data_IF_450640022253
#
_entry.id   IF_450640022253
#
_cell.length_a   1.000
_cell.length_b   1.000
_cell.length_c   1.000
_cell.angle_alpha   90.00
_cell.angle_beta   90.00
_cell.angle_gamma   90.00
#
_symmetry.space_group_name_H-M   'P 1'
#
loop_
_entity.id
_entity.type
_entity.pdbx_description
1 polymer ?
#
# COMPACT_ATOMS: atom_id res chain seq x y z
N UNK A 1 -10.17 -8.50 -17.02
CA UNK A 1 -9.72 -7.59 -18.28
C UNK A 1 -8.06 -7.15 -17.83
N UNK A 2 -7.59 -8.56 -17.18
CA UNK A 2 -5.92 -8.91 -17.12
C UNK A 2 -5.60 -8.81 -18.74
N UNK A 3 -6.70 -9.30 -19.43
CA UNK A 3 -6.11 -9.85 -21.01
C UNK A 3 -5.61 -9.21 -21.84
N UNK A 4 -6.41 -7.52 -21.50
CA UNK A 4 -6.12 -6.45 -22.93
C UNK A 4 -4.69 -6.18 -22.55
N UNK A 5 -3.76 -6.19 -21.53
CA UNK A 5 -2.45 -5.96 -21.26
C UNK A 5 -1.42 -6.90 -22.47
N UNK A 6 -2.32 -8.27 -22.19
CA UNK A 6 -1.31 -9.34 -22.82
C UNK A 6 -1.02 -9.47 -24.53
N UNK A 7 -2.24 -8.71 -25.02
CA UNK A 7 -2.43 -8.39 -26.22
C UNK A 7 -1.55 -6.97 -27.05
N UNK A 8 -1.00 -6.49 -26.18
CA UNK A 8 0.08 -4.94 -27.10
C UNK A 8 1.05 -5.34 -26.53
N UNK A 9 1.56 -6.32 -25.52
CA UNK A 9 2.96 -6.90 -25.56
C UNK A 9 3.30 -7.55 -26.69
N UNK A 10 2.38 -8.70 -26.97
CA UNK A 10 2.30 -9.89 -27.81
C UNK A 10 2.21 -9.19 -29.64
N UNK A 11 2.48 -7.79 -29.68
CA UNK A 11 3.10 -6.87 -31.13
C UNK A 11 3.92 -6.67 -31.29
N UNK A 12 5.36 -7.30 -30.13
CA UNK A 12 6.73 -7.89 -30.79
C UNK A 12 6.83 -9.13 -31.55
N UNK A 13 7.47 -9.00 -32.29
CA UNK A 13 7.70 -10.60 -32.85
C UNK A 13 7.55 -11.79 -32.61
N UNK A 14 6.65 -12.68 -32.98
CA UNK A 14 6.51 -14.11 -31.73
C UNK A 14 7.57 -15.05 -32.70
N UNK A 15 8.64 -14.51 -33.11
CA UNK A 15 10.26 -15.01 -33.59
C UNK A 15 10.83 -15.92 -32.59
N UNK A 16 10.88 -16.92 -32.73
CA UNK A 16 11.99 -17.17 -31.48
C UNK A 16 13.20 -17.47 -31.74
N UNK A 17 14.52 -16.42 -30.59
CA UNK A 17 15.53 -16.88 -31.03
C UNK A 17 16.02 -18.37 -30.99
N UNK A 18 16.54 -18.53 -32.44
CA UNK A 18 17.56 -19.47 -32.92
C UNK A 18 19.01 -19.52 -32.34
N UNK A 19 19.59 -18.63 -32.24
CA UNK A 19 20.25 -18.81 -31.62
C UNK A 19 20.79 -18.52 -29.83
N UNK A 20 21.76 -18.98 -29.54
CA UNK A 20 21.85 -18.49 -27.94
C UNK A 20 22.43 -16.97 -27.40
N UNK A 21 22.79 -16.34 -28.41
CA UNK A 21 22.90 -15.24 -28.29
C UNK A 21 22.39 -14.27 -29.25
N UNK A 22 21.22 -13.61 -28.64
CA UNK A 22 20.30 -12.79 -29.63
C UNK A 22 20.21 -10.83 -28.87
N UNK A 23 19.29 -9.62 -29.82
CA UNK A 23 19.47 -8.97 -28.96
C UNK A 23 17.97 -8.97 -28.97
N UNK A 24 17.99 -8.33 -27.57
CA UNK A 24 16.32 -8.42 -26.52
C UNK A 24 15.27 -7.66 -27.23
N UNK A 25 15.63 -7.07 -28.32
CA UNK A 25 15.06 -5.91 -28.97
C UNK A 25 14.41 -6.14 -29.91
N UNK A 26 14.59 -7.21 -30.73
CA UNK A 26 13.99 -8.04 -31.40
C UNK A 26 13.02 -9.00 -31.50
N UNK A 27 12.96 -9.08 -30.17
CA UNK A 27 12.52 -10.69 -29.87
C UNK A 27 11.29 -9.57 -28.52
N UNK A 28 9.86 -10.85 -28.33
CA UNK A 28 9.06 -10.38 -27.49
C UNK A 28 10.10 -10.69 -26.06
N UNK A 29 9.81 -10.17 -24.72
CA UNK A 29 9.91 -10.22 -23.26
C UNK A 29 9.79 -11.64 -22.85
N UNK A 30 10.30 -12.85 -22.79
CA UNK A 30 10.11 -13.63 -21.91
C UNK A 30 8.88 -13.46 -20.63
N UNK A 31 8.45 -14.60 -20.46
CA UNK A 31 7.34 -14.44 -19.53
C UNK A 31 7.80 -15.53 -18.48
N UNK A 32 7.81 -15.17 -17.84
CA UNK A 32 8.25 -16.51 -16.30
C UNK A 32 7.20 -16.20 -15.74
N UNK A 33 6.84 -17.64 -15.05
CA UNK A 33 5.82 -17.79 -13.74
C UNK A 33 6.19 -17.14 -12.40
N UNK A 34 5.51 -16.45 -11.81
CA UNK A 34 6.13 -16.25 -10.18
C UNK A 34 6.99 -16.94 -9.61
N UNK A 35 6.85 -17.98 -9.46
CA UNK A 35 7.65 -18.86 -8.59
C UNK A 35 9.20 -19.03 -9.24
N UNK A 36 9.00 -19.47 -10.70
CA UNK A 36 10.49 -19.30 -11.59
C UNK A 36 11.41 -17.86 -11.38
N UNK A 37 10.20 -16.76 -11.72
CA UNK A 37 11.07 -15.64 -11.08
C UNK A 37 11.60 -15.18 -10.04
N UNK A 38 10.66 -15.72 -8.95
CA UNK A 38 11.56 -15.63 -7.36
C UNK A 38 12.94 -16.49 -7.38
N UNK A 39 13.40 -17.66 -7.72
CA UNK A 39 14.01 -18.45 -8.11
C UNK A 39 14.76 -17.37 -8.46
N UNK A 40 15.00 -16.92 -9.41
CA UNK A 40 15.75 -16.48 -10.45
C UNK A 40 16.40 -15.27 -9.81
N UNK A 41 15.27 -14.27 -8.74
CA UNK A 41 16.30 -13.53 -8.43
C UNK A 41 17.02 -13.90 -7.21
N UNK A 42 16.85 -15.08 -6.52
CA UNK A 42 17.32 -15.28 -5.60
C UNK A 42 18.41 -15.74 -5.87
N UNK A 43 18.75 -16.73 -6.95
CA UNK A 43 20.02 -16.93 -7.96
C UNK A 43 21.25 -16.02 -8.41
N UNK A 44 20.46 -14.62 -9.03
CA UNK A 44 21.38 -13.23 -9.29
C UNK A 44 21.39 -12.77 -7.74
N UNK A 45 20.63 -12.73 -6.49
CA UNK A 45 21.25 -12.80 -5.43
C UNK A 45 22.89 -12.80 -4.84
N UNK A 46 23.04 -14.01 -5.03
CA UNK A 46 23.86 -15.26 -4.50
C UNK A 46 25.69 -14.14 -4.65
N UNK A 47 26.28 -14.29 -3.96
CA UNK A 47 27.16 -13.78 -3.55
C UNK A 47 28.43 -14.04 -4.59
N UNK A 48 28.82 -14.83 -5.52
CA UNK A 48 28.86 -15.34 -6.56
C UNK A 48 28.18 -14.35 -7.60
N UNK A 49 27.70 -13.84 -7.53
CA UNK A 49 26.78 -12.67 -8.63
C UNK A 49 26.49 -11.58 -8.13
N UNK A 50 25.81 -10.73 -7.76
CA UNK A 50 25.80 -9.60 -7.19
C UNK A 50 25.61 -9.21 -5.79
N UNK A 51 25.96 -10.29 -4.75
CA UNK A 51 26.18 -10.32 -3.61
C UNK A 51 25.08 -9.44 -2.93
N UNK A 52 23.73 -9.58 -2.63
CA UNK A 52 22.81 -9.31 -2.06
C UNK A 52 21.65 -9.83 -2.31
N UNK A 53 22.02 -10.77 -1.45
CA UNK A 53 20.73 -11.58 -0.48
C UNK A 53 19.92 -11.00 0.31
N UNK A 54 19.99 -9.75 0.91
CA UNK A 54 19.21 -9.20 1.83
C UNK A 54 18.49 -8.33 0.94
N UNK A 55 18.57 -7.91 -0.43
CA UNK A 55 17.78 -6.89 -1.37
C UNK A 55 16.53 -7.10 -1.60
N UNK A 56 15.78 -6.10 -1.45
CA UNK A 56 14.41 -6.12 -1.65
C UNK A 56 13.88 -6.39 -3.24
N UNK A 57 13.20 -7.22 -3.12
CA UNK A 57 12.70 -7.45 -4.54
C UNK A 57 11.39 -7.17 -4.27
N UNK A 58 11.23 -5.89 -5.69
CA UNK A 58 10.13 -5.11 -5.75
C UNK A 58 9.29 -5.43 -6.90
N UNK A 59 8.01 -5.15 -6.45
CA UNK A 59 6.97 -5.79 -7.63
C UNK A 59 6.10 -4.18 -8.38
N UNK A 60 6.07 -4.23 -9.03
CA UNK A 60 5.78 -3.28 -10.04
C UNK A 60 4.41 -3.90 -11.10
N UNK A 61 3.23 -3.49 -10.70
CA UNK A 61 1.87 -3.43 -11.90
C UNK A 61 1.57 -2.29 -12.35
N UNK A 62 1.53 -3.14 -13.71
CA UNK A 62 1.18 -1.97 -14.61
C UNK A 62 -0.66 -1.96 -14.76
N UNK A 63 -1.30 -0.98 -14.05
CA UNK A 63 -2.75 -1.11 -14.36
C UNK A 63 -3.61 -0.72 -15.44
N UNK A 64 -4.30 -0.93 -16.08
CA UNK A 64 -5.99 -0.31 -16.95
C UNK A 64 -6.64 0.65 -15.98
N UNK A 65 -6.51 1.90 -15.61
CA UNK A 65 -7.67 2.88 -15.03
C UNK A 65 -8.02 3.43 -15.89
N UNK A 66 -8.78 3.01 -16.78
CA UNK A 66 -9.69 3.36 -18.24
C UNK A 66 -10.90 3.07 -17.37
N UNK A 67 -11.89 3.67 -17.20
CA UNK A 67 -13.12 3.76 -16.81
C UNK A 67 -14.13 3.70 -18.39
N UNK A 68 -15.64 2.98 -18.56
CA UNK A 68 -16.01 3.08 -19.91
C UNK A 68 -16.36 4.87 -20.48
N UNK A 69 -16.05 5.92 -20.14
CA UNK A 69 -15.27 7.20 -20.65
C UNK A 69 -14.13 7.41 -20.73
N UNK A 70 -14.16 7.76 -21.68
CA UNK A 70 -11.94 7.57 -21.71
C UNK A 70 -11.58 9.02 -21.20
N UNK A 71 -12.49 9.72 -20.98
CA UNK A 71 -12.02 11.24 -20.41
C UNK A 71 -11.73 11.39 -18.69
N UNK A 72 -12.29 10.30 -18.22
CA UNK A 72 -12.92 9.72 -16.83
C UNK A 72 -11.95 8.39 -16.59
N UNK A 73 -10.51 8.72 -15.34
CA UNK A 73 -10.10 7.90 -15.07
C UNK A 73 -10.29 7.28 -13.57
N UNK A 74 -10.04 6.29 -13.25
CA UNK A 74 -10.06 5.53 -11.95
C UNK A 74 -9.38 6.35 -10.91
N UNK A 75 -9.41 7.24 -9.56
CA UNK A 75 -8.94 8.23 -8.82
C UNK A 75 -7.95 7.03 -8.62
N UNK A 76 -6.28 7.81 -8.34
CA UNK A 76 -4.91 7.05 -7.87
C UNK A 76 -5.47 6.22 -6.46
N UNK A 77 -4.90 4.82 -6.50
CA UNK A 77 -5.04 3.89 -5.23
C UNK A 77 -3.63 4.64 -4.50
N UNK A 78 -4.47 4.60 -3.13
CA UNK A 78 -3.43 4.93 -2.07
C UNK A 78 -4.07 3.87 -1.21
N UNK A 79 -3.42 2.92 -0.38
CA UNK A 79 -3.72 1.54 0.34
C UNK A 79 -3.04 1.09 0.83
N UNK A 80 -3.34 0.10 1.76
CA UNK A 80 -2.33 -0.24 2.49
C UNK A 80 -2.59 -2.55 2.30
N UNK A 81 -1.42 -2.65 2.23
CA UNK A 81 -1.46 -4.30 2.14
C UNK A 81 -0.67 -4.92 4.08
N UNK A 82 -1.27 -5.88 4.16
CA UNK A 82 -1.58 -6.51 5.33
C UNK A 82 0.07 -7.50 5.06
N UNK A 83 0.79 -7.51 5.57
CA UNK A 83 1.90 -8.49 4.99
C UNK A 83 2.16 -9.59 5.55
N UNK A 84 1.88 -10.76 5.17
CA UNK A 84 1.91 -12.33 5.88
C UNK A 84 3.25 -12.26 7.00
N UNK A 85 3.94 -12.17 6.18
CA UNK A 85 5.45 -11.96 7.03
C UNK A 85 6.32 -10.82 6.81
N UNK A 86 6.95 -9.84 7.96
CA UNK A 86 7.36 -8.44 8.39
C UNK A 86 8.50 -8.45 7.69
N UNK A 87 9.23 -7.50 7.08
CA UNK A 87 10.48 -7.42 6.75
C UNK A 87 10.50 -5.82 6.65
N UNK A 88 11.85 -5.37 6.98
CA UNK A 88 12.11 -4.26 7.21
C UNK A 88 12.66 -3.96 5.61
N UNK A 89 12.09 -2.66 5.18
CA UNK A 89 12.25 -1.85 3.67
C UNK A 89 13.05 -0.47 4.02
N UNK A 90 13.60 -0.53 5.06
CA UNK A 90 14.30 0.96 5.39
C UNK A 90 13.42 2.03 5.58
N UNK A 91 12.49 2.24 5.55
CA UNK A 91 11.14 3.13 5.77
C UNK A 91 10.57 3.17 7.13
N UNK A 92 10.48 4.39 7.70
CA UNK A 92 9.53 3.92 8.99
C UNK A 92 8.56 3.49 9.18
N UNK A 93 7.85 2.56 10.31
CA UNK A 93 6.64 2.41 10.62
C UNK A 93 5.62 3.14 10.06
N UNK A 94 4.84 2.76 10.09
CA UNK A 94 3.55 3.50 9.76
C UNK A 94 2.65 4.23 10.99
N UNK A 95 2.88 5.76 10.96
CA UNK A 95 2.41 6.24 12.23
C UNK A 95 0.69 6.22 12.31
N UNK A 96 0.53 5.56 13.19
CA UNK A 96 -1.23 5.46 13.01
C UNK A 96 -1.70 6.07 14.61
N UNK A 97 -2.96 6.61 14.01
CA UNK A 97 -3.79 7.63 15.01
C UNK A 97 -5.10 6.83 15.29
N UNK A 98 -5.46 5.81 16.61
CA UNK A 98 -6.61 5.65 16.97
C UNK A 98 -7.55 6.85 17.22
N UNK A 99 -9.07 6.40 16.95
CA UNK A 99 -10.16 7.19 17.71
C UNK A 99 -11.42 6.21 17.91
N UNK A 100 -11.80 6.25 19.01
CA UNK A 100 -12.75 5.70 19.75
C UNK A 100 -13.31 6.76 21.23
N UNK A 101 -14.88 6.60 21.50
CA UNK A 101 -15.18 7.26 22.75
C UNK A 101 -14.86 6.01 24.08
N UNK A 102 -14.60 4.58 24.07
CA UNK A 102 -14.41 3.44 24.99
C UNK A 102 -13.13 3.99 25.28
N UNK A 103 -12.49 4.23 26.10
CA UNK A 103 -11.15 4.12 27.33
C UNK A 103 -10.43 3.04 26.57
N UNK A 104 -11.17 1.66 26.88
CA UNK A 104 -10.41 0.46 26.62
C UNK A 104 -10.01 0.16 25.84
N UNK A 105 -10.33 0.82 24.39
CA UNK A 105 -10.48 0.68 23.42
C UNK A 105 -8.84 1.62 22.90
N UNK A 106 -8.76 2.46 23.75
CA UNK A 106 -7.09 3.20 23.49
C UNK A 106 -6.24 2.54 23.83
N UNK A 107 -6.54 2.20 25.34
CA UNK A 107 -5.29 1.09 25.66
C UNK A 107 -4.98 0.12 24.78
N UNK A 108 -5.65 -0.79 24.02
CA UNK A 108 -5.74 -1.81 23.20
C UNK A 108 -5.06 -0.88 21.92
N UNK A 109 -5.38 -0.24 21.25
CA UNK A 109 -5.30 0.77 20.14
C UNK A 109 -3.14 1.11 20.53
N UNK A 110 -3.20 1.94 21.67
CA UNK A 110 -1.60 1.95 22.19
C UNK A 110 -0.86 0.59 22.24
N UNK A 111 -1.27 -0.52 22.63
CA UNK A 111 -0.99 -1.84 22.71
C UNK A 111 0.20 -2.00 21.29
N UNK A 112 -1.01 -2.18 20.80
CA UNK A 112 -0.81 -2.96 19.13
C UNK A 112 0.13 -1.88 18.05
N UNK A 113 0.56 -0.85 18.92
CA UNK A 113 0.93 0.40 18.09
C UNK A 113 0.88 1.38 17.43
N UNK A 114 -0.31 2.12 17.83
CA UNK A 114 -0.68 3.16 17.60
C UNK A 114 0.03 4.28 18.81
N UNK A 115 0.48 5.07 17.76
CA UNK A 115 1.17 6.34 18.22
C UNK A 115 0.30 7.12 19.04
N UNK A 116 -0.91 7.28 19.55
CA UNK A 116 -1.66 8.05 19.80
C UNK A 116 -3.43 7.45 19.73
N UNK A 117 -3.89 7.34 20.65
CA UNK A 117 -5.16 6.85 20.65
C UNK A 117 -6.14 7.82 22.07
N UNK A 118 -7.27 7.98 21.35
CA UNK A 118 -8.37 8.77 21.82
C UNK A 118 -9.49 9.46 21.65
N UNK A 119 -10.22 10.48 21.75
CA UNK A 119 -11.48 10.69 21.98
C UNK A 119 -11.70 12.05 21.12
N UNK A 120 -12.44 12.74 21.37
CA UNK A 120 -12.67 14.46 21.55
C UNK A 120 -11.66 15.08 21.63
N UNK A 121 -10.75 14.76 22.74
CA UNK A 121 -9.43 15.28 23.33
C UNK A 121 -8.48 15.85 21.94
N UNK A 122 -8.27 14.22 21.23
CA UNK A 122 -7.05 14.13 19.95
C UNK A 122 -7.46 14.88 19.08
N UNK A 123 -8.89 14.95 19.10
CA UNK A 123 -9.61 15.74 17.92
C UNK A 123 -9.61 17.41 18.02
N UNK A 124 -10.08 17.72 19.09
CA UNK A 124 -9.55 19.07 19.44
C UNK A 124 -8.29 19.55 19.30
N UNK A 125 -7.34 18.63 19.54
CA UNK A 125 -5.63 18.76 19.16
C UNK A 125 -5.53 19.15 17.47
N UNK A 126 -5.85 18.27 17.44
CA UNK A 126 -6.04 18.63 15.74
C UNK A 126 -6.66 19.64 14.80
N UNK A 127 -7.84 19.94 15.28
CA UNK A 127 -8.37 20.88 14.88
C UNK A 127 -7.76 22.53 15.65
N UNK A 128 -6.89 22.51 16.72
CA UNK A 128 -6.15 23.63 17.25
C UNK A 128 -4.95 23.60 16.48
N UNK A 129 -4.31 22.66 15.67
CA UNK A 129 -3.57 22.54 14.74
C UNK A 129 -2.36 22.06 15.85
N UNK A 130 -2.61 21.66 17.01
CA UNK A 130 -1.57 21.03 18.30
C UNK A 130 -0.85 19.54 17.42
N UNK A 131 -1.51 18.93 16.89
CA UNK A 131 -1.11 17.75 15.74
C UNK A 131 -1.41 17.59 14.23
N UNK A 132 -0.27 18.17 13.58
CA UNK A 132 -0.19 18.10 12.20
C UNK A 132 -0.62 17.04 11.23
N UNK A 133 -1.10 17.05 9.96
CA UNK A 133 -1.68 16.04 9.58
C UNK A 133 0.44 15.08 9.06
N UNK A 134 1.33 15.77 9.15
CA UNK A 134 2.56 15.83 8.89
C UNK A 134 3.04 14.28 9.95
N UNK A 135 2.08 14.08 11.18
CA UNK A 135 2.40 13.54 12.15
C UNK A 135 2.12 12.33 12.36
N UNK A 136 1.42 11.88 11.60
CA UNK A 136 0.73 10.63 11.07
C UNK A 136 0.26 10.23 9.85
N UNK A 137 0.38 8.96 9.28
CA UNK A 137 0.10 8.77 8.18
C UNK A 137 -1.51 7.82 7.93
N UNK A 138 -1.83 7.82 9.07
CA UNK A 138 -2.74 6.80 8.97
C UNK A 138 -3.74 6.92 10.00
N UNK A 139 -5.34 6.57 9.76
CA UNK A 139 -6.37 7.36 11.38
C UNK A 139 -7.24 5.47 10.88
N UNK A 140 -7.28 5.08 12.20
CA UNK A 140 -8.24 4.33 11.99
C UNK A 140 -9.63 4.87 13.13
N UNK A 141 -10.98 4.59 13.42
CA UNK A 141 -11.79 4.48 14.34
C UNK A 141 -13.21 3.75 14.63
N UNK A 142 -13.59 4.01 15.45
CA UNK A 142 -14.53 3.12 15.57
C UNK A 142 -16.26 3.76 15.06
N UNK A 143 -17.27 3.24 14.91
CA UNK A 143 -18.36 4.05 14.41
C UNK A 143 -19.12 5.05 15.46
N UNK A 144 -18.84 4.87 16.51
CA UNK A 144 -19.28 5.69 17.77
C UNK A 144 -18.96 7.10 17.39
N UNK A 145 -17.75 6.96 17.05
CA UNK A 145 -17.10 8.74 16.83
C UNK A 145 -16.82 9.16 15.44
N UNK A 146 -17.26 8.53 14.72
CA UNK A 146 -17.47 9.09 13.72
C UNK A 146 -18.28 10.47 12.80
N UNK A 147 -18.92 10.81 14.08
CA UNK A 147 -19.58 12.11 13.86
C UNK A 147 -18.48 13.05 13.89
N UNK A 148 -17.90 12.84 15.32
CA UNK A 148 -17.40 13.74 16.02
C UNK A 148 -16.18 14.30 15.48
N UNK A 149 -15.43 13.38 14.26
CA UNK A 149 -14.51 13.47 13.21
C UNK A 149 -15.04 14.35 11.67
N UNK A 150 -16.47 14.74 11.69
CA UNK A 150 -16.40 15.67 10.52
C UNK A 150 -16.05 17.04 10.83
N UNK A 151 -15.83 17.67 12.00
CA UNK A 151 -15.37 18.71 11.79
C UNK A 151 -13.76 18.77 10.92
N UNK A 152 -12.78 18.06 11.43
CA UNK A 152 -11.68 17.51 11.07
C UNK A 152 -11.56 17.49 9.59
N UNK A 153 -12.62 16.80 8.89
CA UNK A 153 -12.21 15.91 8.25
C UNK A 153 -11.41 16.44 6.74
N UNK A 154 -11.70 18.12 6.63
CA UNK A 154 -10.86 18.90 6.02
C UNK A 154 -9.60 19.32 5.83
N UNK A 155 -9.25 18.71 7.23
CA UNK A 155 -8.23 18.60 7.50
C UNK A 155 -7.44 17.15 7.26
N UNK A 156 -7.71 16.27 7.74
CA UNK A 156 -7.46 14.87 7.28
C UNK A 156 -7.82 14.16 5.65
N UNK A 157 -8.48 15.13 4.74
CA UNK A 157 -8.88 14.39 3.62
C UNK A 157 -8.48 13.34 3.20
N UNK A 158 -7.46 12.94 2.13
CA UNK A 158 -7.29 11.41 2.01
C UNK A 158 -7.09 10.25 3.35
N UNK A 159 -6.90 11.05 4.44
CA UNK A 159 -6.52 10.12 5.44
C UNK A 159 -7.81 9.81 6.37
N UNK A 160 -8.83 10.30 5.99
CA UNK A 160 -10.46 10.45 6.86
C UNK A 160 -10.89 8.96 6.66
N UNK A 161 -11.19 8.73 8.21
CA UNK A 161 -11.45 6.89 8.30
C UNK A 161 -12.68 6.66 7.01
N UNK A 162 -12.72 5.19 6.02
CA UNK A 162 -14.23 4.72 5.37
C UNK A 162 -13.63 3.35 5.53
N UNK A 163 -15.06 2.80 6.17
CA UNK A 163 -15.14 0.95 6.16
C UNK A 163 -14.51 0.84 4.45
N UNK A 164 -14.72 0.93 3.02
CA UNK A 164 -14.06 0.35 2.20
C UNK A 164 -12.28 0.59 2.39
N UNK A 165 -11.70 1.11 3.13
CA UNK A 165 -10.33 1.48 2.93
C UNK A 165 -9.89 0.47 4.60
N UNK A 166 -10.97 0.17 5.15
CA UNK A 166 -10.82 -0.99 6.28
C UNK A 166 -10.44 0.05 7.69
N UNK A 167 -10.49 1.24 7.37
CA UNK A 167 -9.90 2.18 9.05
C UNK A 167 -11.32 2.51 9.88
N UNK A 168 -12.27 1.96 9.85
CA UNK A 168 -13.59 1.77 10.12
C UNK A 168 -14.18 0.61 10.39
N UNK A 169 -14.29 0.58 11.75
CA UNK A 169 -14.53 -0.84 11.88
C UNK A 169 -14.53 -0.78 13.53
N UNK A 170 -15.55 -2.37 14.20
CA UNK A 170 -15.56 -2.57 15.25
C UNK A 170 -14.15 -2.96 16.27
N UNK A 171 -13.45 -3.53 15.35
CA UNK A 171 -11.71 -4.32 15.87
C UNK A 171 -10.99 -3.53 15.66
N UNK A 172 -10.77 -2.58 16.88
CA UNK A 172 -9.76 -1.87 17.19
C UNK A 172 -8.23 -2.37 16.82
N UNK A 173 -7.89 -3.80 17.13
CA UNK A 173 -6.73 -4.16 17.31
C UNK A 173 -6.31 -5.15 16.09
N UNK A 174 -7.21 -5.48 15.05
CA UNK A 174 -7.05 -5.69 14.27
C UNK A 174 -6.71 -4.51 13.19
N UNK A 175 -7.31 -3.72 13.17
CA UNK A 175 -7.21 -2.32 12.38
C UNK A 175 -5.96 -1.90 12.36
N UNK A 176 -5.61 -1.44 14.30
CA UNK A 176 -4.27 -1.03 14.09
C UNK A 176 -3.10 -2.03 13.45
N UNK A 177 -3.36 -2.45 14.14
CA UNK A 177 -2.08 -3.62 13.66
C UNK A 177 -1.77 -3.88 12.32
N UNK A 178 -2.95 -3.58 11.21
CA UNK A 178 -2.69 -3.97 10.30
C UNK A 178 -2.40 -2.42 9.22
N UNK A 179 -2.78 -1.54 9.83
CA UNK A 179 -2.37 -0.13 10.09
C UNK A 179 -0.42 -0.28 10.14
N UNK A 180 -0.39 -0.84 11.16
CA UNK A 180 1.18 -0.03 12.08
C UNK A 180 2.13 -1.22 11.17
N UNK A 181 1.34 -2.43 10.99
CA UNK A 181 2.30 -3.41 10.37
C UNK A 181 2.30 -3.47 8.46
N UNK A 182 1.42 -3.11 8.12
CA UNK A 182 1.30 -3.05 6.38
C UNK A 182 1.95 -1.87 5.98
N UNK A 183 1.85 -2.30 4.47
CA UNK A 183 2.90 -1.60 3.68
C UNK A 183 1.88 -0.99 2.75
N UNK A 184 2.57 0.66 2.83
CA UNK A 184 1.82 2.06 2.15
C UNK A 184 2.63 1.73 0.64
N UNK A 185 0.73 1.22 -0.47
CA UNK A 185 1.04 1.41 -2.12
C UNK A 185 0.84 2.54 -2.69
N UNK A 186 1.46 3.19 -3.67
CA UNK A 186 0.73 4.10 -4.39
C UNK A 186 0.70 3.94 -5.55
N UNK A 187 -0.25 4.56 -6.15
CA UNK A 187 -0.42 4.05 -7.84
C UNK A 187 0.27 5.47 -8.59
N UNK A 188 1.15 5.96 -9.11
CA UNK A 188 1.23 6.49 -9.85
C UNK A 188 0.95 6.87 -11.42
N UNK A 189 0.61 7.78 -12.06
CA UNK A 189 0.25 7.80 -13.89
C UNK A 189 1.93 7.29 -14.29
N UNK A 190 1.91 6.25 -15.13
CA UNK A 190 2.53 5.58 -15.86
C UNK A 190 3.15 6.54 -17.12
N UNK A 191 4.52 6.20 -17.11
CA UNK A 191 4.85 7.27 -18.42
C UNK A 191 4.58 6.61 -19.58
#
# INVERSE_FOLDING_TARGET
KIQLLDEKLRRANDKVPVDDVWFKLFYSPTIHDFNEAIEMHREFADPSMLDNMEGLVQVTFRLDFTTSKKTKFIKRINNIVAMPHWFDDGNPDNRVIAFSKDPALHEVALQEGAIQAGGSDIISQIENGLINNSDFDHVVCTPDIVTDLVPIRKILRDTFPMQPKGSLGLDMKEMVHRFTKGKTFNSFPGD
#
